data_IF_400382485501
#
_entry.id   IF_400382485501
#
_cell.length_a   1.000
_cell.length_b   1.000
_cell.length_c   1.000
_cell.angle_alpha   90.00
_cell.angle_beta   90.00
_cell.angle_gamma   90.00
#
_symmetry.space_group_name_H-M   'P 1'
#
loop_
_entity.id
_entity.type
_entity.pdbx_description
1 polymer ?
#
# COMPACT_ATOMS: atom_id res chain seq x y z
N UNK A 1 -12.42 -20.53 20.68
CA UNK A 1 -11.27 -20.23 19.93
C UNK A 1 -10.97 -18.96 19.85
N UNK A 2 -9.35 -18.56 20.53
CA UNK A 2 -9.71 -17.20 20.60
C UNK A 2 -8.77 -16.02 19.62
N UNK A 3 -9.68 -15.23 18.80
CA UNK A 3 -8.98 -14.41 17.94
C UNK A 3 -7.51 -13.40 18.16
N UNK A 4 -6.76 -13.97 17.54
CA UNK A 4 -5.34 -13.28 17.87
C UNK A 4 -4.76 -12.22 17.23
N UNK A 5 -5.94 -11.62 15.76
CA UNK A 5 -5.87 -10.83 15.15
C UNK A 5 -7.17 -10.70 14.28
N UNK A 6 -7.39 -9.13 13.74
CA UNK A 6 -8.25 -8.92 12.99
C UNK A 6 -9.39 -7.69 13.94
N UNK A 7 -10.43 -7.27 13.46
CA UNK A 7 -10.99 -6.00 13.92
C UNK A 7 -12.53 -6.67 13.87
N UNK A 8 -12.77 -6.75 15.14
CA UNK A 8 -14.32 -6.59 15.28
C UNK A 8 -15.37 -5.69 14.45
N UNK A 9 -16.06 -6.01 14.29
CA UNK A 9 -17.15 -5.06 13.51
C UNK A 9 -18.23 -4.33 14.42
N UNK A 10 -18.66 -3.12 14.18
CA UNK A 10 -18.86 -2.39 14.54
C UNK A 10 -18.04 -1.51 16.21
N UNK A 11 -16.80 -1.82 15.90
CA UNK A 11 -15.74 -0.76 16.18
C UNK A 11 -15.66 0.48 15.72
N UNK A 12 -16.30 1.46 16.22
CA UNK A 12 -16.18 2.73 15.69
C UNK A 12 -14.72 3.31 14.97
N UNK A 13 -13.77 2.96 16.04
CA UNK A 13 -11.95 2.83 15.50
C UNK A 13 -11.35 1.95 14.46
N UNK A 14 -12.27 1.04 14.22
CA UNK A 14 -11.71 -0.03 12.72
C UNK A 14 -11.65 0.75 11.59
N UNK A 15 -12.25 1.56 11.13
CA UNK A 15 -12.09 2.42 9.76
C UNK A 15 -11.01 3.26 9.77
N UNK A 16 -11.05 3.87 11.04
CA UNK A 16 -9.74 4.81 11.23
C UNK A 16 -8.47 4.16 11.33
N UNK A 17 -8.03 3.42 11.98
CA UNK A 17 -7.02 2.51 11.81
C UNK A 17 -6.69 1.84 10.46
N UNK A 18 -7.88 1.61 9.71
CA UNK A 18 -7.72 0.85 8.63
C UNK A 18 -7.00 1.56 7.72
N UNK A 19 -7.21 2.84 7.58
CA UNK A 19 -6.47 4.09 6.44
C UNK A 19 -4.96 4.64 7.08
N UNK A 20 -4.91 5.00 7.96
CA UNK A 20 -4.08 4.88 8.72
C UNK A 20 -2.48 3.93 8.32
N UNK A 21 -3.17 2.66 8.07
CA UNK A 21 -2.39 1.80 8.11
C UNK A 21 -1.97 0.87 6.58
N UNK A 22 -3.19 2.09 5.96
CA UNK A 22 -3.41 2.65 3.96
C UNK A 22 -2.00 3.04 3.84
N UNK A 23 -1.94 4.23 4.42
CA UNK A 23 -1.55 4.97 4.15
C UNK A 23 0.31 5.00 4.52
N UNK A 24 0.67 4.42 5.57
CA UNK A 24 1.84 4.31 5.62
C UNK A 24 1.89 2.90 4.92
N UNK A 25 1.40 1.96 4.03
CA UNK A 25 1.68 1.09 3.22
C UNK A 25 2.10 2.10 1.46
N UNK A 26 1.04 2.97 1.38
CA UNK A 26 1.52 3.56 -0.10
C UNK A 26 2.62 4.77 -0.08
N UNK A 27 2.76 5.37 1.28
CA UNK A 27 4.16 5.90 1.83
C UNK A 27 5.41 5.07 1.47
N UNK A 28 4.99 3.54 2.51
CA UNK A 28 6.51 2.98 1.74
C UNK A 28 6.47 2.41 0.35
N UNK A 29 5.58 2.17 -0.87
CA UNK A 29 5.45 1.76 -2.12
C UNK A 29 5.97 3.02 -2.74
N UNK A 30 5.35 4.48 -2.44
CA UNK A 30 6.00 5.83 -3.01
C UNK A 30 7.28 6.03 -2.54
N UNK A 31 8.30 5.88 -1.87
CA UNK A 31 9.71 6.19 -1.31
C UNK A 31 10.56 4.94 -1.65
N UNK A 32 9.92 3.62 -2.90
CA UNK A 32 11.01 2.45 -2.93
C UNK A 32 11.18 2.62 -4.31
N UNK A 33 12.54 3.12 -4.16
CA UNK A 33 12.87 3.74 -5.97
C UNK A 33 12.94 2.21 -6.69
N UNK A 34 12.38 1.10 -6.48
CA UNK A 34 12.37 -0.33 -7.51
C UNK A 34 10.95 0.08 -8.03
N UNK A 35 10.14 0.96 -7.47
CA UNK A 35 8.69 0.78 -7.97
C UNK A 35 8.61 2.10 -8.62
N UNK A 36 8.79 2.26 -9.72
CA UNK A 36 8.44 3.50 -10.62
C UNK A 36 7.21 2.96 -11.85
N UNK A 37 6.48 4.79 -11.33
CA UNK A 37 5.25 4.84 -11.77
C UNK A 37 5.06 4.82 -12.79
N UNK A 38 3.59 5.24 -13.46
CA UNK A 38 3.42 5.78 -14.89
C UNK A 38 3.31 7.68 -14.55
N UNK A 39 4.02 7.74 -15.10
CA UNK A 39 4.31 9.53 -15.55
C UNK A 39 3.19 9.73 -15.96
N UNK A 40 2.50 10.82 -15.19
CA UNK A 40 1.47 11.28 -15.86
C UNK A 40 1.40 12.57 -16.98
N UNK A 41 0.81 13.26 -17.52
CA UNK A 41 1.30 14.06 -19.03
C UNK A 41 0.42 15.29 -18.61
N UNK A 42 1.30 15.63 -17.08
CA UNK A 42 0.89 16.76 -16.17
C UNK A 42 2.45 17.81 -16.60
N UNK A 43 1.57 19.14 -15.99
CA UNK A 43 2.44 20.10 -15.82
C UNK A 43 4.16 19.67 -15.09
N UNK A 44 4.29 19.01 -14.44
CA UNK A 44 5.46 18.46 -13.56
C UNK A 44 5.56 17.31 -14.14
N UNK A 45 7.23 17.08 -14.73
CA UNK A 45 7.91 15.93 -15.17
C UNK A 45 7.67 14.57 -13.83
N UNK A 46 8.13 15.26 -12.57
CA UNK A 46 8.00 14.53 -11.42
C UNK A 46 6.49 13.59 -11.24
N UNK A 47 5.63 14.00 -11.79
CA UNK A 47 3.97 13.75 -11.40
C UNK A 47 4.16 11.96 -12.15
N UNK A 48 3.77 11.23 -11.23
CA UNK A 48 3.60 10.14 -11.66
C UNK A 48 2.71 9.30 -10.88
N UNK A 49 1.90 8.39 -11.38
CA UNK A 49 0.93 7.37 -10.74
C UNK A 49 1.59 5.86 -10.67
N UNK A 50 1.72 6.18 -9.04
CA UNK A 50 2.79 5.10 -8.13
C UNK A 50 1.61 3.69 -7.76
N UNK A 51 0.23 4.44 -6.79
CA UNK A 51 -0.69 3.57 -6.45
C UNK A 51 -1.89 4.17 -6.62
N UNK A 52 -2.74 3.13 -6.35
CA UNK A 52 -4.39 3.82 -6.63
C UNK A 52 -4.83 2.68 -5.51
N UNK A 53 -5.94 3.24 -4.91
CA UNK A 53 -6.89 2.43 -3.74
C UNK A 53 -7.89 2.92 -3.34
N UNK A 54 -9.10 1.94 -3.45
CA UNK A 54 -10.24 1.98 -2.69
C UNK A 54 -10.96 1.45 -1.57
N UNK A 55 -10.85 1.74 -0.51
CA UNK A 55 -10.79 0.40 0.93
C UNK A 55 -10.01 -0.56 0.94
N UNK A 56 -10.30 -1.46 1.10
CA UNK A 56 -9.15 -2.93 0.99
C UNK A 56 -9.08 -3.14 -0.16
N UNK A 57 -8.63 -2.74 -1.55
CA UNK A 57 -8.54 -2.62 -3.14
C UNK A 57 -7.12 -1.76 -3.12
N UNK A 58 -6.16 -1.96 -3.65
CA UNK A 58 -4.88 -1.26 -4.08
C UNK A 58 -4.21 -1.93 -4.98
N UNK A 59 -4.08 -0.98 -6.11
CA UNK A 59 -3.63 -1.20 -7.10
C UNK A 59 -2.12 -0.38 -7.24
N UNK A 60 -1.40 -1.40 -7.39
CA UNK A 60 0.04 -0.51 -8.14
C UNK A 60 0.70 -0.72 -9.66
N UNK A 61 0.81 0.58 -10.29
CA UNK A 61 1.33 0.90 -11.41
C UNK A 61 2.82 0.75 -11.34
N UNK A 62 3.30 0.15 -12.52
CA UNK A 62 4.61 -0.05 -12.93
C UNK A 62 4.73 0.44 -14.41
N UNK A 63 5.79 1.40 -14.45
CA UNK A 63 6.10 1.61 -15.72
C UNK A 63 7.29 0.84 -16.31
N UNK A 64 8.38 0.09 -15.92
CA UNK A 64 8.93 -0.55 -16.41
C UNK A 64 8.97 -2.06 -16.01
N UNK A 65 8.17 -3.15 -16.88
CA UNK A 65 8.41 -4.31 -16.83
C UNK A 65 9.66 -5.04 -16.76
N UNK A 66 10.71 -4.90 -15.66
CA UNK A 66 11.73 -5.60 -16.06
C UNK A 66 11.59 -6.83 -14.64
N UNK A 67 10.80 -7.14 -14.00
CA UNK A 67 10.42 -7.46 -13.07
C UNK A 67 8.99 -8.04 -12.67
N UNK A 68 8.46 -8.65 -13.69
CA UNK A 68 7.02 -8.43 -13.50
C UNK A 68 6.53 -10.33 -13.45
N UNK A 69 7.19 -10.46 -12.54
CA UNK A 69 7.22 -12.10 -11.77
C UNK A 69 5.48 -11.89 -10.89
N UNK A 70 4.68 -11.62 -11.34
CA UNK A 70 3.83 -11.33 -10.11
C UNK A 70 3.87 -11.56 -8.87
N UNK A 71 4.58 -10.35 -8.32
CA UNK A 71 4.66 -10.27 -6.87
C UNK A 71 3.58 -9.57 -6.35
N UNK A 72 2.73 -10.15 -5.83
CA UNK A 72 1.63 -9.60 -4.52
C UNK A 72 3.01 -8.45 -3.67
N UNK A 73 2.71 -7.32 -3.80
CA UNK A 73 3.90 -6.50 -2.69
C UNK A 73 3.17 -6.76 -1.16
N UNK A 74 3.33 -7.68 -0.65
CA UNK A 74 2.96 -8.05 0.55
C UNK A 74 4.33 -7.33 1.03
N UNK A 75 4.01 -5.73 1.58
CA UNK A 75 4.80 -5.23 2.27
C UNK A 75 4.71 -5.32 3.46
N UNK A 76 5.70 -6.73 4.04
CA UNK A 76 5.97 -7.25 5.39
C UNK A 76 6.68 -5.54 5.89
N UNK A 77 6.53 -4.75 6.50
CA UNK A 77 6.56 -3.94 7.17
C UNK A 77 6.96 -4.47 8.35
N UNK A 78 8.49 -4.85 8.69
CA UNK A 78 8.71 -5.89 10.12
C UNK A 78 8.18 -4.90 11.38
N UNK A 79 6.90 -4.90 11.67
CA UNK A 79 6.70 -4.74 12.82
C UNK A 79 6.57 -5.91 13.86
N UNK A 80 7.44 -5.77 14.39
CA UNK A 80 8.14 -6.94 15.30
C UNK A 80 6.72 -6.33 16.76
N UNK A 81 5.59 -6.93 17.00
CA UNK A 81 5.15 -6.90 18.21
C UNK A 81 5.73 -7.82 18.62
N UNK A 82 6.70 -7.33 19.88
CA UNK A 82 6.53 -8.63 21.19
C UNK A 82 5.69 -8.87 21.74
N UNK A 83 4.91 -10.41 21.71
CA UNK A 83 4.50 -11.03 22.03
C UNK A 83 4.03 -10.58 24.22
#
# INVERSE_FOLDING_TARGET
MKVTSGIRQGCPLAPLLFILAVDLLYDAIEHNPLLQGIPLDGSNPDEELQVAGYADDSTVYLATCASSRKRFVLCKTSWGFPA
#
